data_IF_862855947603
#
_entry.id   IF_862855947603
#
_cell.length_a   1.000
_cell.length_b   1.000
_cell.length_c   1.000
_cell.angle_alpha   90.00
_cell.angle_beta   90.00
_cell.angle_gamma   90.00
#
_symmetry.space_group_name_H-M   'P 1'
#
loop_
_entity.id
_entity.type
_entity.pdbx_description
1 polymer ?
#
# COMPACT_ATOMS: atom_id res chain seq x y z
N UNK A 1 7.09 18.19 -2.97
CA UNK A 1 8.63 18.17 -3.83
C UNK A 1 8.28 18.16 -5.78
N UNK A 2 7.69 16.90 -5.84
CA UNK A 2 7.58 16.25 -7.16
C UNK A 2 5.95 17.21 -7.68
N UNK A 3 5.17 16.77 -7.33
CA UNK A 3 3.49 17.82 -7.52
C UNK A 3 3.13 16.68 -8.56
N UNK A 4 3.51 15.01 -9.39
CA UNK A 4 2.87 15.22 -10.29
C UNK A 4 2.22 14.06 -9.79
N UNK A 5 0.67 14.21 -10.31
CA UNK A 5 0.15 12.45 -10.33
C UNK A 5 0.57 11.16 -10.78
N UNK A 6 1.00 11.32 -11.34
CA UNK A 6 1.83 9.86 -12.23
C UNK A 6 2.35 9.26 -10.66
N UNK A 7 3.14 9.45 -9.89
CA UNK A 7 3.21 9.13 -8.56
C UNK A 7 1.77 8.45 -7.87
N UNK A 8 1.08 9.35 -7.51
CA UNK A 8 -0.05 8.94 -7.44
C UNK A 8 -0.96 7.63 -7.33
N UNK A 9 -0.94 7.26 -8.79
CA UNK A 9 -1.38 6.49 -9.65
C UNK A 9 -0.28 5.07 -9.39
N UNK A 10 0.81 5.57 -9.62
CA UNK A 10 1.71 4.40 -9.75
C UNK A 10 1.38 3.73 -7.89
N UNK A 11 1.03 4.42 -6.97
CA UNK A 11 0.72 4.14 -5.68
C UNK A 11 -0.19 3.61 -5.38
N UNK A 12 -1.81 4.05 -5.94
CA UNK A 12 -2.94 3.72 -6.35
C UNK A 12 -3.06 1.93 -6.85
N UNK A 13 -2.25 2.29 -8.06
CA UNK A 13 -1.66 0.48 -8.82
C UNK A 13 -0.77 -0.56 -7.61
N UNK A 14 0.06 0.54 -7.02
CA UNK A 14 0.69 -1.00 -6.12
C UNK A 14 -0.59 -1.66 -4.55
N UNK A 15 -1.42 -0.55 -4.46
CA UNK A 15 -2.64 -0.75 -3.56
C UNK A 15 -3.13 -1.81 -3.93
N UNK A 16 -3.63 -2.00 -5.16
CA UNK A 16 -4.40 -3.32 -5.87
C UNK A 16 -3.85 -4.47 -5.88
N UNK A 17 -2.16 -4.22 -5.84
CA UNK A 17 -1.74 -5.56 -6.26
C UNK A 17 -1.78 -6.26 -4.49
N UNK A 18 -1.63 -5.12 -3.29
CA UNK A 18 -1.51 -5.41 -2.48
C UNK A 18 -2.94 -5.97 -1.69
N UNK A 19 -3.86 -5.31 -2.38
CA UNK A 19 -5.17 -5.72 -1.97
C UNK A 19 -5.73 -7.49 -2.43
N UNK A 20 -5.05 -7.46 -3.69
CA UNK A 20 -5.72 -8.50 -4.04
C UNK A 20 -4.35 -9.88 -3.51
N UNK A 21 -3.30 -9.70 -3.20
CA UNK A 21 -2.01 -10.31 -2.62
C UNK A 21 -1.09 -10.35 -1.57
N UNK A 22 -1.79 -9.39 -0.56
CA UNK A 22 -1.18 -8.91 0.73
C UNK A 22 -1.30 -9.41 1.80
N UNK A 23 -2.03 -10.15 1.96
CA UNK A 23 -2.73 -11.63 2.72
C UNK A 23 -1.79 -12.47 2.72
N UNK A 24 -0.79 -12.30 3.53
CA UNK A 24 0.39 -13.35 3.41
C UNK A 24 0.30 -14.37 4.71
N UNK A 25 0.79 -15.40 3.70
CA UNK A 25 0.63 -17.00 4.43
C UNK A 25 1.63 -17.32 5.58
N UNK A 26 2.88 -16.08 5.06
CA UNK A 26 3.48 -16.00 6.43
C UNK A 26 3.48 -15.64 7.81
N UNK A 27 2.44 -14.85 7.46
CA UNK A 27 1.77 -14.25 9.16
C UNK A 27 2.25 -12.61 8.99
N UNK A 28 1.65 -12.08 10.00
CA UNK A 28 1.33 -10.84 10.32
C UNK A 28 2.27 -9.79 10.63
N UNK A 29 3.40 -10.11 10.45
CA UNK A 29 4.84 -9.44 10.66
C UNK A 29 4.83 -7.93 10.14
N UNK A 30 5.98 -7.09 10.24
CA UNK A 30 5.78 -5.18 9.88
C UNK A 30 6.57 -5.57 8.79
N UNK A 31 7.56 -6.38 8.63
CA UNK A 31 8.70 -5.85 7.59
C UNK A 31 8.54 -6.66 6.42
N UNK A 32 7.40 -8.13 6.52
CA UNK A 32 7.04 -8.70 5.64
C UNK A 32 6.25 -9.21 5.64
N UNK A 33 4.97 -8.77 5.82
CA UNK A 33 3.64 -9.60 6.58
C UNK A 33 2.03 -8.64 6.40
N UNK A 34 1.40 -9.18 6.63
CA UNK A 34 0.24 -8.72 6.40
C UNK A 34 -0.20 -7.24 7.00
N UNK A 35 0.39 -6.99 8.27
CA UNK A 35 0.53 -6.03 8.92
C UNK A 35 0.94 -4.96 8.30
N UNK A 36 2.39 -5.08 7.57
CA UNK A 36 2.94 -3.94 7.26
C UNK A 36 2.55 -3.49 5.81
N UNK A 37 1.99 -4.59 5.03
CA UNK A 37 1.19 -4.38 3.83
C UNK A 37 -0.18 -3.56 4.12
N UNK A 38 -0.80 -3.75 5.57
CA UNK A 38 -1.96 -2.53 5.76
C UNK A 38 -1.28 -1.06 5.82
N UNK A 39 -0.76 -1.02 6.23
CA UNK A 39 0.39 0.35 6.03
C UNK A 39 0.13 1.41 4.68
N UNK A 40 0.34 0.34 3.83
CA UNK A 40 0.20 1.09 2.46
C UNK A 40 -1.31 1.74 2.12
N UNK A 41 -2.20 0.76 2.76
CA UNK A 41 -3.86 1.43 2.73
C UNK A 41 -3.74 2.89 3.87
N UNK A 42 -3.31 2.57 4.76
CA UNK A 42 -3.38 4.11 5.82
C UNK A 42 -2.71 4.98 5.51
N UNK A 43 -1.55 5.11 4.26
CA UNK A 43 -0.79 5.70 3.43
C UNK A 43 -1.33 6.37 2.29
N UNK A 44 -2.03 5.70 1.55
CA UNK A 44 -3.02 5.92 0.24
C UNK A 44 -4.16 6.62 1.07
N UNK A 45 -4.94 6.45 2.22
CA UNK A 45 -6.01 6.71 2.47
C UNK A 45 -5.66 8.51 3.01
N UNK A 46 -4.32 8.44 4.22
CA UNK A 46 -3.87 10.12 4.62
C UNK A 46 -3.54 11.22 3.05
N UNK A 47 -3.20 10.39 1.72
CA UNK A 47 -3.11 11.19 0.83
C UNK A 47 -4.20 11.29 -0.02
N UNK A 48 -5.71 10.73 0.15
CA UNK A 48 -6.86 10.86 -0.78
C UNK A 48 -8.16 11.34 -0.03
N UNK A 49 -7.61 11.43 1.32
CA UNK A 49 -9.13 11.70 2.07
C UNK A 49 -8.31 13.04 3.05
#
# INVERSE_FOLDING_TARGET
VFGDDKYLKIAKDCGEVIWQRGLLRKGCGICHGTSGNAYTFLDLYQQTQ
#
